data_IF_289962791910
#
_entry.id   IF_289962791910
#
_cell.length_a   1.000
_cell.length_b   1.000
_cell.length_c   1.000
_cell.angle_alpha   90.00
_cell.angle_beta   90.00
_cell.angle_gamma   90.00
#
_symmetry.space_group_name_H-M   'P 1'
#
loop_
_entity.id
_entity.type
_entity.pdbx_description
1 polymer ?
#
# COMPACT_ATOMS: atom_id res chain seq x y z
N UNK A 1 -1.49 5.49 34.53
CA UNK A 1 -0.06 5.43 34.51
C UNK A 1 0.85 6.22 35.11
N UNK A 2 1.05 6.83 35.92
CA UNK A 2 2.07 7.94 36.21
C UNK A 2 3.60 7.61 35.52
N UNK A 3 3.58 8.69 34.08
CA UNK A 3 4.73 8.54 33.50
C UNK A 3 5.30 10.15 34.11
N UNK A 4 7.17 9.33 35.44
CA UNK A 4 7.55 10.48 35.69
C UNK A 4 8.94 10.22 35.10
N UNK A 5 9.90 11.24 34.51
CA UNK A 5 11.07 10.74 34.34
C UNK A 5 11.43 9.72 32.38
N UNK A 6 10.44 9.98 31.95
CA UNK A 6 10.86 9.23 30.12
C UNK A 6 11.93 10.42 29.58
N UNK A 7 13.00 9.56 28.72
CA UNK A 7 13.50 10.50 28.01
C UNK A 7 12.86 11.10 26.83
N UNK A 8 13.17 12.45 25.87
CA UNK A 8 12.68 12.35 25.22
C UNK A 8 12.38 11.27 23.92
N UNK A 9 13.50 10.74 23.31
CA UNK A 9 12.78 9.29 22.79
C UNK A 9 12.35 8.11 23.26
N UNK A 10 12.37 7.88 24.66
CA UNK A 10 10.84 6.97 25.08
C UNK A 10 9.57 7.50 25.31
N UNK A 11 9.91 8.13 25.65
CA UNK A 11 8.45 9.43 25.23
C UNK A 11 7.73 9.28 23.70
N UNK A 12 8.60 9.46 22.67
CA UNK A 12 8.85 9.01 21.79
C UNK A 12 7.90 7.39 21.15
N UNK A 13 8.71 6.82 21.61
CA UNK A 13 8.48 5.44 21.29
C UNK A 13 7.03 5.01 21.95
N UNK A 14 6.85 5.10 23.46
CA UNK A 14 5.38 5.01 23.76
C UNK A 14 4.42 5.47 23.07
N UNK A 15 4.64 7.13 22.30
CA UNK A 15 3.64 6.96 21.73
C UNK A 15 3.54 6.72 20.61
N UNK A 16 4.37 6.30 19.94
CA UNK A 16 4.32 5.28 18.45
C UNK A 16 3.66 4.19 18.56
N UNK A 17 4.16 3.11 20.04
CA UNK A 17 3.40 2.15 20.56
C UNK A 17 1.76 1.98 20.73
N UNK A 18 1.08 3.50 20.93
CA UNK A 18 -0.04 3.50 21.00
C UNK A 18 -0.73 3.55 19.68
N UNK A 19 -0.25 4.44 19.01
CA UNK A 19 -0.36 4.83 17.62
C UNK A 19 -0.75 4.15 16.52
N UNK A 20 -0.22 2.58 16.60
CA UNK A 20 0.38 1.85 16.10
C UNK A 20 -0.61 1.14 15.71
N UNK A 21 -1.53 1.09 16.73
CA UNK A 21 -2.84 0.10 16.61
C UNK A 21 -3.80 0.87 15.97
N UNK A 22 -3.81 2.13 15.48
CA UNK A 22 -4.75 2.62 15.30
C UNK A 22 -4.82 1.90 13.30
N UNK A 23 -5.75 1.56 12.61
CA UNK A 23 -5.84 1.22 11.50
C UNK A 23 -5.20 1.18 10.18
N UNK A 24 -5.23 3.06 10.55
CA UNK A 24 -4.30 3.60 8.92
C UNK A 24 -3.15 4.41 10.15
N UNK A 25 -2.30 4.02 10.88
CA UNK A 25 -1.07 4.12 11.03
C UNK A 25 0.01 3.95 9.88
N UNK A 26 0.47 4.79 9.80
CA UNK A 26 1.64 4.73 8.38
C UNK A 26 1.43 4.56 7.17
N UNK A 27 -0.19 5.19 7.21
CA UNK A 27 -0.90 5.13 5.82
C UNK A 27 -0.11 6.05 4.80
N UNK A 28 -0.27 6.52 3.59
CA UNK A 28 -0.52 7.58 3.15
C UNK A 28 -1.45 7.22 2.18
N UNK A 29 -2.12 9.03 2.11
CA UNK A 29 -3.53 8.44 1.37
C UNK A 29 -3.24 9.63 0.08
N UNK A 30 -3.81 8.97 -0.92
CA UNK A 30 -4.23 9.85 -2.61
C UNK A 30 -6.01 9.67 -2.79
N UNK A 31 -5.62 11.27 -3.03
CA UNK A 31 -7.48 11.37 -3.42
C UNK A 31 -7.13 10.94 -5.01
N UNK A 32 -7.80 10.18 -5.33
CA UNK A 32 -8.18 9.81 -6.98
C UNK A 32 -9.39 10.08 -7.68
N UNK A 33 -10.03 10.54 -8.79
CA UNK A 33 -10.52 10.61 -9.16
C UNK A 33 -11.76 9.52 -9.43
N UNK A 34 -10.97 8.28 -10.30
CA UNK A 34 -11.79 6.97 -10.47
C UNK A 34 -10.47 5.80 -10.06
N UNK A 35 -11.57 4.37 -9.75
CA UNK A 35 -10.83 3.67 -9.92
C UNK A 35 -11.69 2.52 -11.00
N UNK A 36 -11.08 2.14 -11.99
CA UNK A 36 -11.80 1.26 -13.28
C UNK A 36 -11.37 -0.41 -12.84
N UNK A 37 -12.01 -1.34 -13.00
CA UNK A 37 -11.57 -2.85 -12.09
C UNK A 37 -13.23 -3.34 -13.07
N UNK A 38 -12.38 -3.64 -14.47
CA UNK A 38 -13.26 -4.49 -15.39
C UNK A 38 -14.68 -4.23 -15.60
N UNK A 39 -15.56 -4.31 -15.23
CA UNK A 39 -16.87 -3.22 -15.52
C UNK A 39 -17.44 -2.71 -13.91
N UNK A 40 -16.52 -2.61 -12.94
CA UNK A 40 -16.85 -1.98 -12.06
C UNK A 40 -16.04 -0.44 -11.72
N UNK A 41 -16.90 0.56 -11.64
CA UNK A 41 -16.25 1.63 -11.25
C UNK A 41 -16.33 2.59 -9.66
N UNK A 42 -15.36 2.53 -9.18
CA UNK A 42 -15.90 3.47 -7.98
C UNK A 42 -15.74 4.71 -7.63
N UNK A 43 -15.81 5.68 -8.70
CA UNK A 43 -16.07 7.33 -8.89
C UNK A 43 -15.17 7.62 -7.63
N UNK A 44 -14.49 9.13 -7.25
CA UNK A 44 -14.00 9.28 -6.25
C UNK A 44 -13.52 8.87 -5.00
N UNK A 45 -12.36 8.64 -4.72
CA UNK A 45 -12.17 7.66 -3.85
C UNK A 45 -10.72 7.99 -3.14
N UNK A 46 -10.52 7.32 -1.86
CA UNK A 46 -9.48 7.65 -1.14
C UNK A 46 -8.63 6.03 -1.26
N UNK A 47 -7.57 6.46 -2.33
CA UNK A 47 -6.25 5.15 -1.83
C UNK A 47 -5.40 5.34 -0.72
N UNK A 48 -5.17 4.31 -0.17
CA UNK A 48 -4.39 4.06 1.52
C UNK A 48 -3.62 2.97 0.94
N UNK A 49 -2.33 3.82 1.06
CA UNK A 49 -0.94 2.81 0.61
C UNK A 49 0.11 2.81 1.91
N UNK A 50 0.41 1.29 2.37
CA UNK A 50 0.96 1.72 3.67
C UNK A 50 1.82 -0.45 3.39
N UNK A 51 2.64 -0.64 4.25
CA UNK A 51 3.32 -2.07 3.83
C UNK A 51 2.26 -3.26 3.96
N UNK A 52 1.13 -2.85 3.87
CA UNK A 52 0.05 -4.42 3.80
C UNK A 52 -0.53 -4.08 2.05
N UNK A 53 -0.32 -3.00 1.62
CA UNK A 53 -0.60 -3.14 -0.05
C UNK A 53 -1.54 -2.09 -0.07
N UNK A 54 -2.64 -2.07 -0.97
CA UNK A 54 -3.57 -1.05 -0.92
C UNK A 54 -4.78 -1.18 -0.41
N UNK A 55 -5.62 -0.37 0.23
CA UNK A 55 -7.04 -0.11 0.48
C UNK A 55 -7.68 1.11 -0.20
N UNK A 56 -9.06 0.97 -0.99
CA UNK A 56 -9.65 1.93 -1.63
C UNK A 56 -10.70 2.02 -0.72
N UNK A 57 -11.09 3.24 -0.33
CA UNK A 57 -11.84 4.04 0.89
C UNK A 57 -12.85 5.05 0.21
N UNK A 58 -14.04 4.62 0.52
CA UNK A 58 -15.07 5.61 -0.07
C UNK A 58 -14.65 7.19 1.12
N UNK A 59 -15.05 8.13 0.06
CA UNK A 59 -14.90 9.54 1.46
C UNK A 59 -15.59 10.07 2.07
N UNK A 60 -16.98 9.48 1.48
CA UNK A 60 -17.76 9.96 1.94
C UNK A 60 -18.46 9.16 3.07
N UNK A 61 -18.46 7.79 3.43
CA UNK A 61 -19.03 7.22 4.82
C UNK A 61 -17.33 6.25 5.34
N UNK A 62 -16.37 6.97 4.50
CA UNK A 62 -14.61 6.14 5.10
C UNK A 62 -14.78 4.58 5.48
N UNK A 63 -16.23 3.86 4.38
CA UNK A 63 -16.11 2.51 4.73
C UNK A 63 -14.86 2.12 3.71
N UNK A 64 -14.45 0.71 3.34
CA UNK A 64 -13.60 0.07 2.70
C UNK A 64 -14.58 -0.59 1.53
N UNK A 65 -14.02 -0.05 0.68
CA UNK A 65 -14.31 -0.76 -0.67
C UNK A 65 -13.76 -1.86 -1.22
N UNK A 66 -12.77 -2.08 -0.95
CA UNK A 66 -11.65 -3.64 -1.45
C UNK A 66 -10.18 -2.83 -1.30
N UNK A 67 -9.21 -4.11 -0.91
CA UNK A 67 -8.20 -3.77 -0.98
C UNK A 67 -7.54 -5.37 -1.97
N UNK A 68 -6.10 -4.45 -2.35
CA UNK A 68 -5.32 -5.47 -2.93
C UNK A 68 -3.79 -5.23 -1.70
N UNK A 69 -3.35 -6.49 -1.45
CA UNK A 69 -2.38 -6.96 -0.83
C UNK A 69 -0.59 -6.62 -1.66
N UNK A 70 0.07 -6.52 -1.10
CA UNK A 70 1.37 -6.31 -1.75
C UNK A 70 2.08 -7.22 -2.69
N UNK A 71 1.99 -8.75 -2.31
CA UNK A 71 1.97 -9.89 -2.81
C UNK A 71 1.50 -10.34 -4.09
N UNK A 72 0.09 -9.30 -3.78
CA UNK A 72 -0.57 -9.17 -5.53
C UNK A 72 -0.12 -8.79 -6.56
N UNK A 73 -0.07 -7.28 -6.33
CA UNK A 73 0.50 -6.44 -7.19
C UNK A 73 2.10 -6.92 -8.14
N UNK A 74 1.89 -7.17 -9.41
CA UNK A 74 2.59 -7.40 -10.37
C UNK A 74 3.72 -6.32 -10.85
N UNK A 75 2.84 -5.13 -11.20
CA UNK A 75 3.53 -4.47 -12.18
C UNK A 75 2.60 -2.98 -12.07
N UNK A 76 3.37 -1.72 -11.90
CA UNK A 76 2.42 -0.63 -12.51
C UNK A 76 3.00 -0.26 -13.78
N UNK A 77 1.97 0.94 -14.18
CA UNK A 77 1.97 1.60 -16.02
C UNK A 77 1.54 2.73 -15.60
N UNK A 78 2.25 3.71 -16.01
CA UNK A 78 1.97 5.30 -15.98
C UNK A 78 1.68 5.66 -17.42
N UNK A 79 0.71 5.99 -17.54
CA UNK A 79 0.09 7.08 -19.13
C UNK A 79 -0.46 8.47 -18.72
N UNK A 80 -0.49 8.83 -20.08
CA UNK A 80 -1.21 9.89 -20.20
C UNK A 80 -1.86 10.39 -21.09
N UNK A 81 -3.50 10.37 -21.27
CA UNK A 81 -4.06 10.16 -22.40
C UNK A 81 -4.85 12.23 -22.16
N UNK A 82 -5.63 12.35 -23.27
CA UNK A 82 -6.16 13.80 -23.40
C UNK A 82 -7.34 14.01 -22.32
N UNK A 83 -7.75 12.92 -21.54
CA UNK A 83 -8.70 12.91 -20.33
C UNK A 83 -7.86 13.04 -19.03
N UNK A 84 -6.95 12.79 -18.83
CA UNK A 84 -5.46 13.00 -17.76
C UNK A 84 -4.63 11.99 -17.67
N UNK A 85 -4.51 12.05 -16.79
CA UNK A 85 -3.26 10.69 -15.86
C UNK A 85 -3.44 9.38 -15.56
N UNK A 86 -3.44 8.02 -15.96
CA UNK A 86 -3.93 6.78 -15.60
C UNK A 86 -2.85 6.22 -14.59
N UNK A 87 -3.21 5.57 -14.24
CA UNK A 87 -2.28 4.72 -13.41
C UNK A 87 -2.68 3.37 -13.86
N UNK A 88 -2.19 2.37 -14.48
CA UNK A 88 -2.48 0.61 -14.39
C UNK A 88 -1.56 -0.33 -13.34
N UNK A 89 -2.32 -1.07 -12.51
CA UNK A 89 -1.75 -1.67 -11.77
C UNK A 89 -2.31 -3.22 -11.88
N UNK A 90 -1.27 -3.55 -12.61
CA UNK A 90 -1.38 -5.26 -12.96
C UNK A 90 -0.99 -6.16 -11.66
N UNK A 91 -2.47 -6.89 -10.83
CA UNK A 91 -2.46 -7.82 -10.12
C UNK A 91 -2.88 -8.59 -10.23
N UNK A 92 -2.14 -10.00 -9.58
CA UNK A 92 -2.50 -11.48 -9.10
C UNK A 92 -1.66 -12.16 -9.17
N UNK A 93 -1.27 -13.32 -9.54
CA UNK A 93 0.01 -14.12 -9.98
C UNK A 93 0.32 -14.59 -11.34
N UNK A 94 0.95 -15.37 -11.32
CA UNK A 94 1.71 -16.00 -12.54
C UNK A 94 0.39 -16.72 -13.47
N UNK A 95 -0.37 -17.45 -12.99
CA UNK A 95 -1.30 -18.26 -13.79
C UNK A 95 -2.81 -17.08 -14.26
N UNK A 96 -2.99 -16.43 -13.18
CA UNK A 96 -4.47 -15.27 -13.13
C UNK A 96 -4.27 -13.65 -12.39
N UNK A 97 -4.05 -13.14 -13.77
CA UNK A 97 -3.90 -11.73 -12.92
C UNK A 97 -5.13 -11.31 -13.81
N UNK A 98 -5.02 -9.72 -13.80
CA UNK A 98 -5.93 -8.64 -13.98
C UNK A 98 -5.40 -7.50 -14.07
N UNK A 99 -5.79 -5.87 -14.58
CA UNK A 99 -5.48 -4.30 -14.62
C UNK A 99 -6.58 -4.15 -13.83
N UNK A 100 -6.29 -3.43 -13.10
CA UNK A 100 -7.08 -2.01 -12.20
C UNK A 100 -6.16 -0.72 -12.73
N UNK A 101 -7.59 0.45 -13.25
CA UNK A 101 -6.89 1.25 -13.48
C UNK A 101 -7.28 2.50 -13.24
N UNK A 102 -6.22 3.38 -12.20
CA UNK A 102 -6.42 4.14 -11.31
C UNK A 102 -6.42 5.74 -12.11
N UNK A 103 -7.54 6.59 -12.50
CA UNK A 103 -7.72 8.22 -12.64
C UNK A 103 -6.91 9.09 -11.69
N UNK A 104 -5.61 8.95 -11.65
CA UNK A 104 -5.12 10.78 -11.18
C UNK A 104 -3.83 10.93 -11.65
N UNK A 105 -3.41 12.57 -11.36
CA UNK A 105 -2.88 13.10 -11.16
C UNK A 105 -1.92 12.61 -10.20
N UNK A 106 -1.53 11.81 -9.68
CA UNK A 106 -0.59 11.05 -8.48
C UNK A 106 0.54 9.90 -9.10
N UNK A 107 0.37 9.54 -10.06
CA UNK A 107 0.44 8.63 -10.85
C UNK A 107 1.62 8.18 -10.59
N UNK A 108 3.20 8.93 -10.41
CA UNK A 108 4.40 8.46 -10.00
C UNK A 108 4.47 8.49 -8.57
N UNK A 109 3.64 9.45 -7.67
CA UNK A 109 4.24 8.68 -6.53
C UNK A 109 3.57 7.75 -5.95
N UNK A 110 2.31 7.05 -7.07
CA UNK A 110 1.48 6.33 -6.26
C UNK A 110 2.61 4.58 -6.56
N UNK A 111 3.43 4.90 -7.87
CA UNK A 111 4.02 3.95 -8.49
C UNK A 111 5.39 4.04 -7.65
N UNK A 112 5.79 4.90 -7.30
CA UNK A 112 7.03 4.84 -6.81
C UNK A 112 7.13 4.34 -5.25
N UNK A 113 5.95 4.71 -4.41
CA UNK A 113 5.66 4.45 -3.14
C UNK A 113 5.57 2.42 -3.08
N UNK A 114 4.39 2.18 -3.67
CA UNK A 114 4.36 0.78 -4.27
C UNK A 114 5.65 0.27 -4.28
N UNK A 115 6.51 0.66 -5.63
CA UNK A 115 7.90 0.22 -5.90
C UNK A 115 8.68 -0.12 -4.58
N UNK A 116 8.45 0.71 -4.02
CA UNK A 116 9.37 1.06 -2.47
C UNK A 116 9.14 0.07 -1.26
N UNK A 117 8.20 -0.09 -1.27
CA UNK A 117 7.35 -1.07 -0.30
C UNK A 117 7.25 -2.42 -0.76
N UNK A 118 6.95 -2.92 -2.23
CA UNK A 118 7.39 -4.07 -3.22
C UNK A 118 8.92 -4.45 -2.82
N UNK A 119 9.70 -3.39 -3.03
CA UNK A 119 11.11 -3.94 -2.69
C UNK A 119 11.72 -4.20 -1.55
N UNK A 120 10.96 -3.22 -0.26
CA UNK A 120 11.81 -3.43 0.64
C UNK A 120 10.81 -4.82 1.60
N UNK A 121 10.01 -5.44 0.43
CA UNK A 121 9.21 -6.69 1.42
C UNK A 121 9.74 -8.27 0.74
N UNK A 122 10.34 -7.64 -0.54
CA UNK A 122 11.08 -8.73 -1.13
C UNK A 122 12.77 -8.67 -1.23
N UNK A 123 12.91 -7.71 -0.67
CA UNK A 123 14.36 -7.97 0.44
C UNK A 123 14.49 -9.14 1.78
N UNK A 124 13.30 -8.42 2.78
CA UNK A 124 12.85 -9.16 3.56
C UNK A 124 12.56 -10.50 3.66
N UNK A 125 11.59 -10.68 2.71
CA UNK A 125 11.74 -12.30 2.34
C UNK A 125 12.51 -13.09 1.87
N UNK A 126 13.71 -12.20 1.09
CA UNK A 126 14.76 -13.05 0.59
C UNK A 126 15.57 -13.58 2.06
N UNK A 127 15.69 -12.53 3.21
CA UNK A 127 16.36 -12.46 3.96
C UNK A 127 15.74 -13.82 5.00
N UNK A 128 14.30 -13.66 4.80
CA UNK A 128 13.77 -15.19 5.91
C UNK A 128 14.49 -16.31 5.29
N UNK A 129 14.11 -16.35 3.98
CA UNK A 129 14.24 -17.53 3.10
C UNK A 129 16.19 -17.88 3.59
N UNK A 130 16.46 -17.76 3.33
CA UNK A 130 17.80 -17.58 3.30
C UNK A 130 18.87 -17.84 5.01
N UNK A 131 17.83 -17.18 5.95
CA UNK A 131 17.41 -18.42 7.11
C UNK A 131 17.22 -19.44 7.07
N UNK A 132 16.32 -20.03 7.12
CA UNK A 132 15.05 -21.52 7.32
C UNK A 132 16.57 -22.15 6.36
N UNK A 133 16.52 -21.64 5.21
CA UNK A 133 17.84 -22.99 4.46
C UNK A 133 19.36 -22.95 4.71
N UNK A 134 19.67 -21.76 6.02
CA UNK A 134 21.00 -22.12 6.56
C UNK A 134 20.46 -23.22 8.06
N UNK A 135 19.54 -23.03 8.22
CA UNK A 135 18.79 -24.04 9.54
C UNK A 135 18.88 -25.23 9.81
N UNK A 136 18.22 -25.63 8.13
CA UNK A 136 18.26 -27.00 7.45
C UNK A 136 19.27 -27.87 7.56
N UNK A 137 20.63 -27.25 7.33
CA UNK A 137 21.71 -28.03 6.94
C UNK A 137 22.78 -28.47 8.31
N UNK A 138 22.38 -28.70 9.05
CA UNK A 138 22.92 -29.30 10.45
C UNK A 138 22.33 -30.79 10.48
#
# INVERSE_FOLDING_TARGET
MQQHNLSQTDARAYFLEVLEKWPYFGTTFFYVHNIIDESRQTGECLLAINKYGIKVINIKDHEEIFKITLAEILSTNRYTTEEGIFLDIQIGNQQKHKNITIYTEQGIEISRLLGQYIYVDSENRAFITGIEQQELRI
#
